data_IF_646186649734
#
_entry.id   IF_646186649734
#
_cell.length_a   1.000
_cell.length_b   1.000
_cell.length_c   1.000
_cell.angle_alpha   90.00
_cell.angle_beta   90.00
_cell.angle_gamma   90.00
#
_symmetry.space_group_name_H-M   'P 1'
#
loop_
_entity.id
_entity.type
_entity.pdbx_description
1 polymer ?
#
# COMPACT_ATOMS: atom_id res chain seq x y z
N UNK A 1 14.07 -12.60 -9.06
CA UNK A 1 13.97 -11.57 -7.76
C UNK A 1 14.69 -11.88 -6.38
N UNK A 2 15.52 -11.03 -6.17
CA UNK A 2 16.06 -10.94 -4.85
C UNK A 2 15.08 -10.56 -3.34
N UNK A 3 14.51 -11.90 -2.77
CA UNK A 3 13.70 -11.45 -1.49
C UNK A 3 14.51 -10.84 -0.31
N UNK A 4 13.70 -9.64 0.19
CA UNK A 4 14.51 -8.98 1.50
C UNK A 4 13.87 -9.70 2.88
N UNK A 5 14.48 -9.53 3.97
CA UNK A 5 13.64 -9.81 4.60
C UNK A 5 14.49 -8.85 6.00
N UNK A 6 13.63 -8.24 6.69
CA UNK A 6 13.39 -7.38 7.99
C UNK A 6 13.04 -7.87 9.05
N UNK A 7 13.50 -7.45 10.30
CA UNK A 7 12.98 -8.00 11.48
C UNK A 7 12.58 -6.47 12.14
N UNK A 8 11.13 -5.72 11.97
CA UNK A 8 11.01 -4.67 12.59
C UNK A 8 10.83 -4.92 13.99
N UNK A 9 11.58 -3.91 14.87
CA UNK A 9 11.54 -3.82 16.46
C UNK A 9 10.92 -2.74 16.59
N UNK A 10 10.77 -2.07 18.02
CA UNK A 10 9.70 -1.07 18.46
C UNK A 10 10.21 -0.13 18.33
N UNK A 11 9.93 1.13 18.02
CA UNK A 11 10.14 2.66 17.56
C UNK A 11 10.61 2.61 16.18
N UNK A 12 10.95 1.70 15.46
CA UNK A 12 11.33 1.33 13.88
C UNK A 12 9.65 1.71 12.91
N UNK A 13 10.10 2.22 11.77
CA UNK A 13 8.95 2.74 10.87
C UNK A 13 9.88 1.91 9.37
N UNK A 14 8.32 1.36 8.30
CA UNK A 14 8.86 1.07 7.56
C UNK A 14 8.22 1.59 5.86
N UNK A 15 8.12 2.15 5.19
CA UNK A 15 7.88 2.73 4.08
C UNK A 15 7.47 1.88 2.64
N UNK A 16 6.51 1.36 2.12
CA UNK A 16 6.44 0.70 1.04
C UNK A 16 6.01 1.74 -0.10
N UNK A 17 6.61 1.75 -1.34
CA UNK A 17 6.49 2.37 -2.75
C UNK A 17 5.24 1.47 -2.97
N UNK A 18 4.06 2.25 -4.41
CA UNK A 18 3.57 1.75 -4.55
C UNK A 18 3.62 0.06 -5.27
N UNK A 19 2.55 -0.86 -4.98
CA UNK A 19 3.11 -1.87 -5.72
C UNK A 19 4.09 -3.03 -5.43
N UNK A 20 4.98 -2.46 -3.92
CA UNK A 20 5.75 -3.30 -3.43
C UNK A 20 4.68 -4.46 -2.53
N UNK A 21 5.49 -5.85 -3.56
CA UNK A 21 4.92 -7.37 -2.99
C UNK A 21 5.88 -7.49 -1.96
N UNK A 22 4.96 -7.75 -0.62
CA UNK A 22 5.70 -7.79 0.65
C UNK A 22 4.68 -9.17 1.37
N UNK A 23 4.85 -9.18 2.22
CA UNK A 23 4.31 -9.98 3.29
C UNK A 23 5.05 -9.78 4.75
N UNK A 24 3.45 -9.51 5.75
CA UNK A 24 3.91 -9.64 7.12
C UNK A 24 3.47 -10.37 8.19
N UNK A 25 4.76 -10.73 8.81
CA UNK A 25 4.59 -12.40 10.00
C UNK A 25 4.82 -11.29 11.22
N UNK A 26 4.21 -12.01 12.13
CA UNK A 26 4.56 -11.43 13.64
C UNK A 26 4.96 -12.79 14.11
N UNK A 27 6.31 -12.33 14.40
CA UNK A 27 7.17 -13.63 15.76
C UNK A 27 6.47 -13.67 16.98
N UNK A 28 6.85 -14.73 17.07
CA UNK A 28 5.54 -15.47 18.17
C UNK A 28 6.21 -15.23 19.85
N UNK A 29 7.17 -14.24 20.11
CA UNK A 29 7.79 -13.78 21.14
C UNK A 29 6.68 -13.32 21.86
N UNK A 30 6.35 -12.11 21.22
CA UNK A 30 5.98 -10.86 22.44
C UNK A 30 4.38 -10.87 20.95
N UNK A 31 3.72 -10.03 21.77
CA UNK A 31 2.49 -9.26 21.32
C UNK A 31 2.92 -7.95 20.78
N UNK A 32 2.55 -7.21 19.62
CA UNK A 32 2.69 -6.29 18.62
C UNK A 32 1.53 -5.00 17.99
N UNK A 33 1.96 -4.34 18.71
CA UNK A 33 0.96 -3.07 18.02
C UNK A 33 1.92 -2.27 17.21
N UNK A 34 1.09 -2.12 16.11
CA UNK A 34 1.45 -0.90 14.90
C UNK A 34 0.72 -0.11 14.74
N UNK A 35 1.67 1.40 14.21
CA UNK A 35 0.56 2.15 13.54
C UNK A 35 0.73 2.47 12.19
N UNK A 36 -0.14 2.22 11.58
CA UNK A 36 -0.07 2.60 9.55
C UNK A 36 -0.90 3.22 9.07
N UNK A 37 -0.89 3.85 7.61
CA UNK A 37 -1.66 3.95 6.47
C UNK A 37 -1.26 4.46 5.15
N UNK A 38 -1.43 4.68 4.47
CA UNK A 38 -1.36 5.00 2.95
C UNK A 38 -1.27 7.02 2.68
N UNK A 39 -0.16 6.61 2.15
CA UNK A 39 0.20 8.44 1.47
C UNK A 39 0.22 8.26 0.26
N UNK A 40 -0.36 9.32 -0.85
CA UNK A 40 0.05 8.98 -1.57
C UNK A 40 1.54 10.03 -2.51
N UNK A 41 2.27 9.99 -3.06
CA UNK A 41 2.92 10.92 -3.74
C UNK A 41 2.78 11.61 -5.01
N UNK A 42 2.93 12.54 -5.20
CA UNK A 42 2.90 13.17 -6.60
C UNK A 42 3.70 12.34 -7.62
N UNK A 43 5.34 12.23 -7.32
CA UNK A 43 5.75 11.54 -8.27
C UNK A 43 5.76 10.03 -8.89
N UNK A 44 4.73 9.46 -8.12
CA UNK A 44 4.09 8.07 -8.44
C UNK A 44 2.80 7.93 -8.39
N UNK A 45 1.85 8.81 -8.56
CA UNK A 45 0.53 9.05 -9.28
C UNK A 45 -0.11 7.77 -10.27
N UNK A 46 1.23 8.25 -11.51
CA UNK A 46 0.84 7.69 -12.76
C UNK A 46 0.82 5.72 -12.25
N UNK A 47 2.21 5.01 -11.43
CA UNK A 47 2.36 4.37 -11.02
C UNK A 47 1.60 3.73 -10.60
N UNK A 48 0.63 4.03 -9.20
CA UNK A 48 -0.09 3.86 -8.35
C UNK A 48 -1.32 3.83 -8.84
N UNK A 49 -1.51 4.39 -10.23
CA UNK A 49 -2.65 4.24 -10.62
C UNK A 49 -2.57 3.25 -11.30
N UNK A 50 -1.68 2.39 -11.86
CA UNK A 50 -1.61 1.16 -12.70
C UNK A 50 -1.65 0.45 -12.20
N UNK A 51 -1.11 0.32 -10.58
CA UNK A 51 -1.57 -0.67 -9.39
C UNK A 51 -2.93 -0.53 -9.19
N UNK A 52 -3.38 0.03 -8.62
CA UNK A 52 -5.16 0.06 -8.60
C UNK A 52 -5.67 -0.40 -9.59
N UNK A 53 -5.62 -0.06 -10.99
CA UNK A 53 -6.02 -1.26 -12.04
C UNK A 53 -6.01 -2.22 -11.74
N UNK A 54 -4.68 -2.50 -11.87
CA UNK A 54 -4.55 -4.16 -11.65
C UNK A 54 -5.40 -4.84 -10.48
N UNK A 55 -5.15 -4.46 -9.06
CA UNK A 55 -5.81 -4.64 -8.17
C UNK A 55 -7.19 -4.83 -8.69
N UNK A 56 -7.52 -3.78 -9.41
CA UNK A 56 -9.34 -3.91 -9.18
C UNK A 56 -9.41 -5.14 -10.31
N UNK A 57 -8.88 -5.30 -11.33
CA UNK A 57 -8.90 -6.53 -12.43
C UNK A 57 -8.23 -7.86 -11.45
N UNK A 58 -7.83 -7.86 -10.84
CA UNK A 58 -7.58 -9.40 -10.21
C UNK A 58 -7.60 -9.58 -8.56
N UNK A 59 -8.78 -9.31 -8.07
CA UNK A 59 -8.80 -8.83 -6.33
C UNK A 59 -7.60 -10.12 -6.18
N UNK A 60 -7.36 -11.43 -6.15
CA UNK A 60 -6.52 -12.30 -5.61
C UNK A 60 -5.52 -11.89 -5.27
N UNK A 61 -4.71 -10.53 -5.53
CA UNK A 61 -3.64 -10.13 -5.75
C UNK A 61 -2.97 -9.14 -4.73
N UNK A 62 -4.36 -8.46 -3.74
CA UNK A 62 -4.41 -7.75 -2.75
C UNK A 62 -5.19 -8.10 -1.80
N UNK A 63 -4.62 -7.86 -0.60
CA UNK A 63 -5.64 -7.89 0.65
C UNK A 63 -6.84 -7.20 0.94
N UNK A 64 -6.89 -5.79 -0.10
CA UNK A 64 -7.79 -5.02 0.03
C UNK A 64 -9.34 -5.11 -0.41
N UNK A 65 -10.08 -4.65 0.06
CA UNK A 65 -11.34 -5.04 -0.87
C UNK A 65 -11.33 -3.39 -1.87
N UNK A 66 -10.85 -3.49 -2.98
CA UNK A 66 -10.73 -2.72 -4.10
C UNK A 66 -12.08 -2.44 -4.62
N UNK A 67 -13.43 -3.04 -4.48
CA UNK A 67 -14.60 -2.30 -5.02
C UNK A 67 -14.99 -1.24 -4.12
N UNK A 68 -14.26 -1.47 -2.67
CA UNK A 68 -14.84 -0.15 -1.93
C UNK A 68 -13.76 0.82 -1.83
N UNK A 69 -12.46 0.26 -1.70
CA UNK A 69 -11.42 1.12 -1.66
C UNK A 69 -11.44 2.05 -2.65
N UNK A 70 -11.47 1.61 -4.08
CA UNK A 70 -10.45 2.49 -5.36
C UNK A 70 -11.74 3.39 -5.79
N UNK A 71 -12.44 3.33 -5.62
CA UNK A 71 -13.27 4.04 -6.37
C UNK A 71 -13.26 5.63 -5.50
N UNK A 72 -12.65 5.41 -3.90
CA UNK A 72 -12.87 6.67 -2.82
C UNK A 72 -11.42 7.14 -3.31
N UNK A 73 -9.83 6.61 -3.65
CA UNK A 73 -9.05 6.90 -3.54
C UNK A 73 -8.89 7.61 -5.12
N UNK A 74 -9.85 6.90 -6.49
CA UNK A 74 -9.52 7.86 -7.47
C UNK A 74 -10.22 9.05 -7.25
N UNK A 75 -11.39 9.10 -6.61
CA UNK A 75 -12.09 10.55 -6.70
C UNK A 75 -11.35 11.19 -5.95
N UNK A 76 -10.69 11.55 -4.74
CA UNK A 76 -9.95 11.86 -3.92
C UNK A 76 -8.37 12.47 -4.58
N UNK A 77 -8.19 11.47 -5.60
CA UNK A 77 -6.57 11.70 -6.44
C UNK A 77 -7.47 12.84 -7.37
N UNK A 78 -8.16 12.62 -8.14
CA UNK A 78 -9.34 13.37 -9.55
C UNK A 78 -9.35 14.66 -9.03
N UNK A 79 -9.55 14.98 -7.96
CA UNK A 79 -9.41 16.03 -7.26
C UNK A 79 -8.46 17.37 -7.16
N UNK A 80 -7.26 16.43 -6.13
CA UNK A 80 -6.22 16.51 -6.40
C UNK A 80 -5.71 17.18 -7.37
N UNK A 81 -5.49 16.47 -8.60
CA UNK A 81 -4.92 16.52 -9.83
C UNK A 81 -5.73 17.67 -10.60
N UNK A 82 -7.19 17.97 -10.31
CA UNK A 82 -7.53 18.92 -11.19
C UNK A 82 -7.41 20.63 -9.97
N UNK A 83 -7.09 20.42 -8.99
CA UNK A 83 -6.74 21.52 -8.20
C UNK A 83 -5.24 22.22 -8.68
N UNK A 84 -4.31 21.53 -9.00
CA UNK A 84 -2.57 21.88 -9.46
C UNK A 84 -3.11 22.13 -11.16
#
# INVERSE_FOLDING_TARGET
GRWRYIILKPGQSVFFMPGTIHFVFRVREHQTLALGGHVLQWSDIRRWMQIVLAETKKPAITNEDMRQSAPRYVRAVAKLVKAR
#
